data_IF_280864221048
#
_entry.id   IF_280864221048
#
_cell.length_a   1.000
_cell.length_b   1.000
_cell.length_c   1.000
_cell.angle_alpha   90.00
_cell.angle_beta   90.00
_cell.angle_gamma   90.00
#
_symmetry.space_group_name_H-M   'P 1'
#
loop_
_entity.id
_entity.type
_entity.pdbx_description
1 polymer ?
#
# COMPACT_ATOMS: atom_id res chain seq x y z
N UNK A 1 -54.27 10.38 -1.64
CA UNK A 1 -53.76 9.13 -1.09
C UNK A 1 -52.13 8.92 -1.93
N UNK A 2 -51.44 9.26 -3.42
CA UNK A 2 -50.79 9.59 -3.80
C UNK A 2 -49.87 10.61 -3.16
N UNK A 3 -50.16 11.52 -3.46
CA UNK A 3 -49.30 13.02 -2.75
C UNK A 3 -48.97 12.52 -1.19
N UNK A 4 -49.76 11.69 -0.35
CA UNK A 4 -49.12 10.96 0.99
C UNK A 4 -48.53 9.71 1.14
N UNK A 5 -47.92 9.77 0.14
CA UNK A 5 -47.05 8.58 -0.24
C UNK A 5 -46.06 9.02 -0.63
N UNK A 6 -46.15 9.94 -1.33
CA UNK A 6 -44.83 10.98 -2.20
C UNK A 6 -44.09 11.79 -0.88
N UNK A 7 -44.86 12.24 0.34
CA UNK A 7 -44.49 12.89 1.14
C UNK A 7 -43.34 11.90 2.36
N UNK A 8 -44.19 10.78 2.29
CA UNK A 8 -43.44 9.62 3.41
C UNK A 8 -42.21 9.36 2.84
N UNK A 9 -42.34 9.09 1.57
CA UNK A 9 -40.95 8.64 0.69
C UNK A 9 -39.95 9.44 0.74
N UNK A 10 -40.35 10.87 0.36
CA UNK A 10 -39.39 11.90 0.49
C UNK A 10 -38.93 12.43 1.61
N UNK A 11 -39.79 12.43 2.90
CA UNK A 11 -39.01 12.36 4.35
C UNK A 11 -38.49 11.24 4.58
N UNK A 12 -38.60 10.17 4.30
CA UNK A 12 -37.86 9.22 4.81
C UNK A 12 -36.42 9.06 4.06
N UNK A 13 -36.45 9.53 2.70
CA UNK A 13 -35.08 9.61 1.96
C UNK A 13 -34.33 10.83 2.89
N UNK A 14 -35.27 11.44 3.38
CA UNK A 14 -34.06 13.38 3.54
C UNK A 14 -33.55 12.73 4.98
N UNK A 15 -34.55 11.79 5.38
CA UNK A 15 -34.17 11.40 7.19
C UNK A 15 -33.04 10.78 6.92
N UNK A 16 -33.01 9.53 6.08
CA UNK A 16 -32.04 8.77 5.55
C UNK A 16 -30.50 9.45 5.20
N UNK A 17 -30.48 10.49 4.58
CA UNK A 17 -29.75 11.18 3.88
C UNK A 17 -29.17 12.57 5.11
N UNK A 18 -30.20 13.08 5.93
CA UNK A 18 -29.85 13.76 7.04
C UNK A 18 -29.48 13.46 8.40
N UNK A 19 -29.88 12.22 9.04
CA UNK A 19 -29.46 11.30 10.22
C UNK A 19 -27.95 11.14 10.33
N UNK A 20 -27.34 10.87 9.03
CA UNK A 20 -25.62 10.55 9.83
C UNK A 20 -24.84 12.36 10.17
N UNK A 21 -25.74 13.14 9.45
CA UNK A 21 -25.30 14.95 9.89
C UNK A 21 -25.39 15.03 11.30
N UNK A 22 -26.47 14.93 12.16
CA UNK A 22 -26.90 14.70 13.39
C UNK A 22 -26.41 13.50 14.46
N UNK A 23 -25.54 12.69 13.90
CA UNK A 23 -25.44 11.44 14.39
C UNK A 23 -23.44 12.29 14.77
N UNK A 24 -23.16 12.60 16.15
CA UNK A 24 -21.96 12.87 16.56
C UNK A 24 -21.08 11.40 16.41
N UNK A 25 -20.92 10.79 15.25
CA UNK A 25 -19.72 10.30 15.47
C UNK A 25 -18.53 10.64 15.80
N UNK A 26 -18.00 10.61 17.24
CA UNK A 26 -16.64 11.01 17.26
C UNK A 26 -15.56 10.60 16.42
N UNK A 27 -15.75 9.20 15.65
CA UNK A 27 -14.90 8.95 14.99
C UNK A 27 -14.94 9.20 13.62
N UNK A 28 -15.39 10.25 12.95
CA UNK A 28 -15.30 11.01 12.09
C UNK A 28 -14.62 12.23 12.43
N UNK A 29 -14.57 13.07 13.48
CA UNK A 29 -13.82 13.85 14.00
C UNK A 29 -12.05 13.33 14.34
N UNK A 30 -12.28 12.01 14.49
CA UNK A 30 -10.54 11.41 14.61
C UNK A 30 -10.62 11.08 13.59
N UNK A 31 -10.84 10.54 12.19
CA UNK A 31 -10.40 10.43 11.11
C UNK A 31 -10.32 11.63 9.78
N UNK A 32 -10.37 12.84 10.56
CA UNK A 32 -10.52 14.30 9.44
C UNK A 32 -8.98 14.87 10.26
N UNK A 33 -8.72 14.41 11.25
CA UNK A 33 -7.12 15.21 11.87
C UNK A 33 -5.98 14.52 12.23
N UNK A 34 -6.74 13.22 13.03
CA UNK A 34 -5.47 12.19 13.31
C UNK A 34 -4.46 11.93 11.72
N UNK A 35 -3.40 12.56 11.61
CA UNK A 35 -2.60 12.29 10.44
C UNK A 35 -1.90 10.89 11.36
N UNK A 36 -1.76 9.68 10.35
CA UNK A 36 -1.56 8.44 10.96
C UNK A 36 -0.24 8.79 11.11
N UNK A 37 0.43 8.31 12.33
CA UNK A 37 2.04 7.66 12.40
C UNK A 37 2.83 7.33 10.74
N UNK A 38 2.08 7.21 10.01
CA UNK A 38 3.11 6.14 8.66
C UNK A 38 2.76 7.27 7.77
N UNK A 39 1.62 8.40 7.85
CA UNK A 39 1.66 9.82 7.45
C UNK A 39 2.66 10.72 7.62
N UNK A 40 3.39 10.75 8.78
CA UNK A 40 3.72 11.44 9.28
C UNK A 40 5.37 11.49 8.66
N UNK A 41 6.07 10.18 8.86
CA UNK A 41 6.97 9.13 8.66
C UNK A 41 7.38 9.59 7.27
N UNK A 42 6.14 8.97 6.18
CA UNK A 42 6.29 9.19 4.80
C UNK A 42 6.38 10.59 4.24
N UNK A 43 5.95 11.82 4.64
CA UNK A 43 6.17 13.15 4.78
C UNK A 43 7.73 13.74 5.16
N UNK A 44 8.05 12.99 6.55
CA UNK A 44 9.66 13.46 7.11
C UNK A 44 10.58 12.69 6.37
N UNK A 45 10.44 11.29 5.62
CA UNK A 45 11.02 10.65 4.00
C UNK A 45 10.92 11.58 3.02
N UNK A 46 9.94 12.19 2.98
CA UNK A 46 10.44 12.83 1.15
C UNK A 46 10.77 14.07 1.72
N UNK A 47 10.77 15.07 2.90
CA UNK A 47 11.33 15.93 3.23
C UNK A 47 13.16 15.87 3.08
N UNK A 48 13.69 15.02 3.79
CA UNK A 48 14.98 14.40 3.82
C UNK A 48 15.41 14.37 2.64
N UNK A 49 14.87 13.50 1.87
CA UNK A 49 15.01 12.83 0.47
C UNK A 49 15.26 14.21 -0.43
N UNK A 50 14.20 15.44 -0.64
CA UNK A 50 14.54 16.36 -0.73
C UNK A 50 15.58 17.32 -0.63
N UNK A 51 16.05 17.60 0.57
CA UNK A 51 17.25 18.04 1.13
C UNK A 51 18.70 17.57 0.68
N UNK A 52 18.41 16.19 0.62
CA UNK A 52 19.52 15.63 -0.27
C UNK A 52 19.56 16.10 -1.72
N UNK A 53 18.98 16.07 -2.29
CA UNK A 53 18.47 16.33 -3.80
C UNK A 53 18.80 17.95 -3.89
N UNK A 54 18.90 18.58 -2.97
CA UNK A 54 19.28 20.39 -3.03
C UNK A 54 20.51 20.24 -2.54
N UNK A 55 21.03 19.97 -1.82
CA UNK A 55 22.11 19.77 -1.30
C UNK A 55 23.38 19.09 -2.66
N UNK A 56 22.92 17.77 -3.15
CA UNK A 56 23.52 17.81 -4.27
C UNK A 56 23.96 18.40 -5.34
N UNK A 57 22.55 19.16 -5.42
CA UNK A 57 22.78 20.32 -6.57
C UNK A 57 23.38 21.57 -6.14
N UNK A 58 23.46 22.05 -5.06
CA UNK A 58 24.46 23.53 -4.60
C UNK A 58 25.75 22.57 -4.50
N UNK A 59 26.25 21.83 -4.25
CA UNK A 59 27.83 20.96 -4.75
C UNK A 59 27.95 21.11 -5.99
N UNK A 60 26.98 20.43 -7.17
CA UNK A 60 27.53 20.78 -8.53
C UNK A 60 27.50 22.13 -8.84
N UNK A 61 26.57 23.04 -8.29
CA UNK A 61 26.50 24.04 -8.80
C UNK A 61 28.02 24.93 -8.04
N UNK A 62 28.66 24.21 -7.63
CA UNK A 62 30.42 24.52 -7.10
C UNK A 62 30.11 25.54 -5.29
N UNK A 63 28.78 25.45 -5.20
CA UNK A 63 28.44 26.41 -3.86
C UNK A 63 29.54 25.75 -2.47
N UNK A 64 29.83 24.55 -2.28
CA UNK A 64 29.70 23.77 -1.41
C UNK A 64 31.09 22.88 -1.58
N UNK A 65 31.80 23.22 -0.44
CA UNK A 65 32.96 21.88 -0.84
C UNK A 65 32.63 20.76 -0.79
N UNK A 66 33.42 19.64 -1.33
CA UNK A 66 33.24 18.12 -1.00
C UNK A 66 33.33 18.01 0.21
N UNK A 67 33.89 18.18 1.12
CA UNK A 67 34.35 17.66 2.99
C UNK A 67 33.30 18.40 3.18
N UNK A 68 32.27 19.73 2.77
CA UNK A 68 31.13 19.85 3.38
C UNK A 68 29.69 19.22 2.80
N UNK A 69 29.80 18.76 1.37
CA UNK A 69 29.17 18.26 1.17
C UNK A 69 29.03 16.56 1.44
N UNK A 70 29.64 16.15 1.73
CA UNK A 70 29.92 14.82 2.64
C UNK A 70 29.54 14.69 3.91
N UNK A 71 29.93 15.81 4.69
CA UNK A 71 29.31 15.63 5.68
C UNK A 71 28.35 15.88 6.15
N UNK A 72 27.11 17.04 5.09
CA UNK A 72 26.03 17.25 5.42
C UNK A 72 24.85 15.95 4.91
N UNK A 73 25.51 15.72 4.10
CA UNK A 73 25.16 14.31 3.10
C UNK A 73 25.15 12.48 4.07
N UNK A 74 26.21 13.08 4.71
CA UNK A 74 26.14 11.63 5.99
C UNK A 74 25.42 12.00 7.07
N UNK A 75 25.13 12.71 7.82
CA UNK A 75 23.93 13.57 8.51
C UNK A 75 22.59 13.20 7.94
N UNK A 76 22.28 13.82 7.04
CA UNK A 76 20.44 13.58 6.14
C UNK A 76 20.48 11.82 5.77
N UNK A 77 21.63 11.01 5.69
CA UNK A 77 21.67 9.91 5.05
C UNK A 77 21.22 8.73 6.36
N UNK A 78 22.00 9.42 7.63
CA UNK A 78 21.17 8.96 9.08
C UNK A 78 20.23 8.86 9.33
N UNK A 79 19.99 9.94 8.88
CA UNK A 79 18.36 10.61 9.49
C UNK A 79 17.03 9.73 8.93
N UNK A 80 17.56 9.83 7.39
CA UNK A 80 16.73 8.85 6.08
C UNK A 80 16.99 7.15 6.77
N UNK A 81 17.59 7.23 7.26
CA UNK A 81 17.97 5.57 7.26
C UNK A 81 17.23 5.30 8.89
N UNK A 82 17.14 6.39 9.67
CA UNK A 82 16.58 6.34 11.22
C UNK A 82 15.19 6.18 10.88
N UNK A 83 14.38 7.01 10.07
CA UNK A 83 12.65 7.11 9.60
C UNK A 83 12.50 6.04 8.74
N UNK A 84 13.36 5.18 7.88
CA UNK A 84 12.94 3.99 7.64
C UNK A 84 12.85 3.01 8.27
N UNK A 85 13.72 2.33 9.06
CA UNK A 85 13.26 1.96 10.32
C UNK A 85 11.74 2.39 11.18
N UNK A 86 11.35 3.10 11.41
CA UNK A 86 10.41 3.65 11.75
C UNK A 86 9.56 2.94 11.20
N UNK A 87 9.49 3.24 9.71
CA UNK A 87 8.16 2.52 8.88
C UNK A 87 8.30 1.28 8.81
N UNK A 88 9.59 0.39 8.69
CA UNK A 88 9.38 -1.20 8.57
C UNK A 88 9.25 -1.31 10.10
N UNK A 89 9.43 -1.17 11.10
CA UNK A 89 8.77 -1.18 12.63
C UNK A 89 6.92 -1.73 12.34
N UNK A 90 6.42 0.24 12.60
CA UNK A 90 5.33 -0.09 12.06
C UNK A 90 4.41 -1.24 10.91
N UNK A 91 5.34 -1.17 9.77
CA UNK A 91 4.61 -2.39 8.56
C UNK A 91 5.02 -4.09 9.54
N UNK A 92 5.94 -4.06 10.16
CA UNK A 92 5.51 -5.51 10.99
C UNK A 92 4.73 -5.24 11.97
N UNK A 93 4.48 -4.25 12.78
CA UNK A 93 3.62 -4.05 13.62
C UNK A 93 1.82 -4.70 13.44
N UNK A 94 1.50 -4.16 12.19
CA UNK A 94 0.22 -4.10 11.06
C UNK A 94 0.25 -5.61 10.81
N UNK A 95 1.20 -6.15 10.86
CA UNK A 95 0.90 -8.12 11.11
C UNK A 95 0.50 -8.40 9.78
N UNK A 96 0.67 -7.28 8.96
CA UNK A 96 0.66 -7.87 7.46
C UNK A 96 1.42 -8.69 6.95
N UNK A 97 2.40 -8.86 7.25
CA UNK A 97 3.44 -10.13 7.17
C UNK A 97 2.81 -11.65 7.67
N UNK A 98 2.34 -11.80 8.86
CA UNK A 98 1.75 -12.92 9.22
C UNK A 98 0.41 -13.42 8.01
N UNK A 99 -0.17 -12.21 7.50
CA UNK A 99 -1.64 -12.07 6.94
C UNK A 99 -0.85 -12.55 5.69
N UNK A 100 -0.11 -12.08 4.93
CA UNK A 100 0.98 -12.50 3.58
C UNK A 100 1.36 -13.80 4.22
N UNK A 101 1.94 -14.39 5.11
CA UNK A 101 2.19 -16.10 5.63
C UNK A 101 0.81 -16.88 5.44
N UNK A 102 -0.32 -16.25 5.95
CA UNK A 102 -1.49 -17.10 5.90
C UNK A 102 -1.92 -17.37 4.75
N UNK A 103 -2.35 -16.23 4.13
CA UNK A 103 -3.11 -16.41 2.55
C UNK A 103 -1.58 -17.04 1.58
N UNK A 104 -0.44 -17.14 1.68
CA UNK A 104 0.51 -18.12 1.46
C UNK A 104 -0.04 -19.70 1.57
N UNK A 105 0.12 -19.72 2.67
CA UNK A 105 -0.19 -21.53 2.99
C UNK A 105 -1.26 -21.62 2.96
N UNK A 106 -2.83 -20.76 2.63
CA UNK A 106 -4.03 -21.16 2.36
C UNK A 106 -4.00 -21.74 0.89
N UNK A 107 -3.28 -20.60 -0.22
CA UNK A 107 -3.00 -20.86 -1.53
C UNK A 107 -2.20 -22.27 -1.66
N UNK A 108 -1.27 -22.75 -1.13
CA UNK A 108 -0.29 -23.76 -1.27
C UNK A 108 -1.05 -25.04 -0.94
N UNK A 109 -1.91 -24.92 0.60
CA UNK A 109 -3.08 -26.19 0.68
C UNK A 109 -3.93 -26.41 0.02
N UNK A 110 -4.40 -25.73 -0.88
CA UNK A 110 -5.59 -25.71 -1.89
C UNK A 110 -5.73 -27.07 -2.77
N UNK A 111 -6.51 -27.81 -2.45
CA UNK A 111 -5.96 -29.05 -3.78
C UNK A 111 -6.19 -28.46 -5.04
N UNK A 112 -5.25 -28.61 -5.82
CA UNK A 112 -5.37 -28.79 -7.13
C UNK A 112 -6.39 -29.66 -7.91
N UNK A 113 -7.55 -29.19 -9.01
CA UNK A 113 -7.72 -30.79 -9.46
C UNK A 113 -6.43 -31.51 -10.34
N UNK A 114 -6.10 -32.44 -10.39
CA UNK A 114 -5.16 -33.33 -10.15
C UNK A 114 -4.74 -33.52 -12.02
N UNK A 115 -5.50 -33.13 -12.46
CA UNK A 115 -5.23 -32.74 -14.02
C UNK A 115 -4.04 -32.31 -14.57
N UNK A 116 -3.04 -33.14 -14.87
CA UNK A 116 -1.72 -32.55 -15.61
C UNK A 116 -2.06 -32.52 -16.81
N UNK A 117 -1.15 -31.55 -17.71
CA UNK A 117 -0.98 -30.98 -18.88
C UNK A 117 0.08 -30.56 -19.48
N UNK A 118 0.51 -30.65 -20.26
CA UNK A 118 1.77 -31.26 -21.09
C UNK A 118 1.83 -29.75 -21.62
N UNK A 119 2.90 -28.95 -21.49
CA UNK A 119 3.51 -27.76 -22.12
C UNK A 119 3.87 -27.98 -23.43
N UNK A 120 2.53 -27.45 -24.75
CA UNK A 120 2.94 -27.18 -26.09
C UNK A 120 4.37 -26.72 -26.76
N UNK A 121 5.08 -25.95 -25.79
CA UNK A 121 6.58 -25.27 -26.09
C UNK A 121 7.63 -26.00 -25.65
N UNK A 122 7.92 -26.54 -24.42
CA UNK A 122 8.94 -27.08 -23.72
C UNK A 122 8.48 -28.77 -23.15
N UNK A 123 7.22 -29.40 -22.84
CA UNK A 123 6.89 -30.54 -22.92
C UNK A 123 6.86 -30.43 -21.32
N UNK A 124 6.92 -29.66 -20.54
CA UNK A 124 6.89 -29.55 -18.92
C UNK A 124 5.25 -29.99 -18.98
N UNK A 125 5.34 -31.28 -17.34
CA UNK A 125 3.95 -31.30 -16.61
C UNK A 125 3.46 -30.37 -15.88
N UNK A 126 2.11 -29.48 -16.06
CA UNK A 126 1.89 -28.51 -15.64
C UNK A 126 0.43 -29.32 -14.87
N UNK A 127 0.02 -28.43 -13.88
CA UNK A 127 -1.35 -28.54 -13.46
C UNK A 127 -2.47 -27.69 -14.07
N UNK A 128 -3.53 -28.14 -14.42
CA UNK A 128 -4.47 -28.09 -15.10
C UNK A 128 -4.82 -26.20 -14.80
N UNK A 129 -5.05 -26.00 -13.90
CA UNK A 129 -4.42 -24.92 -12.68
C UNK A 129 -4.16 -23.47 -13.72
N UNK A 130 -2.83 -23.88 -13.85
CA UNK A 130 -1.67 -22.89 -14.70
C UNK A 130 -2.08 -22.15 -15.95
N UNK A 131 -2.00 -21.01 -15.77
CA UNK A 131 -2.58 -20.65 -17.09
C UNK A 131 -1.16 -20.18 -18.07
N UNK A 132 -0.45 -20.36 -17.53
CA UNK A 132 1.21 -20.50 -18.05
C UNK A 132 2.23 -21.13 -17.65
N UNK A 133 2.83 -21.61 -18.05
CA UNK A 133 4.11 -23.00 -17.74
C UNK A 133 5.12 -22.82 -16.90
N UNK A 134 5.02 -23.59 -15.79
CA UNK A 134 6.02 -23.39 -14.90
C UNK A 134 7.58 -23.36 -15.12
N UNK A 135 7.87 -23.61 -16.06
CA UNK A 135 8.93 -24.20 -16.90
C UNK A 135 9.65 -22.93 -17.73
N UNK A 136 8.69 -22.72 -18.39
CA UNK A 136 9.41 -22.12 -19.85
C UNK A 136 8.38 -20.49 -20.12
N UNK A 137 7.40 -20.66 -18.99
CA UNK A 137 6.62 -19.30 -19.20
C UNK A 137 5.67 -19.30 -20.42
N UNK A 138 5.48 -20.37 -21.37
CA UNK A 138 4.42 -20.19 -22.40
C UNK A 138 2.97 -20.38 -22.07
N UNK A 139 1.87 -19.90 -22.45
CA UNK A 139 0.76 -19.82 -22.76
C UNK A 139 0.07 -21.07 -22.85
N UNK A 140 -0.05 -21.94 -21.45
CA UNK A 140 -1.39 -23.00 -21.74
C UNK A 140 -2.45 -22.93 -22.08
N UNK A 141 -2.77 -23.20 -23.36
CA UNK A 141 -4.26 -22.72 -24.11
C UNK A 141 -4.95 -23.70 -23.18
N UNK A 142 -6.30 -23.41 -22.90
CA UNK A 142 -7.13 -23.60 -21.83
C UNK A 142 -8.07 -24.68 -22.27
#
# INVERSE_FOLDING_TARGET
>A
MIYLACVLLGGGVLLAICAPLFRRDSAVESAILEETEWDLLQRKKEVILGNIQDLDFEHKCGKLSDADHERIRGELAGEFAAVLQQIDDIEKAQDLDALIRREIARRKNQPSPDVKRSCPSCGHSNPAANKFCAECGAQLKS
#
